data_IF_841762965832
#
_entry.id   IF_841762965832
#
_cell.length_a   1.000
_cell.length_b   1.000
_cell.length_c   1.000
_cell.angle_alpha   90.00
_cell.angle_beta   90.00
_cell.angle_gamma   90.00
#
_symmetry.space_group_name_H-M   'P 1'
#
loop_
_entity.id
_entity.type
_entity.pdbx_description
1 polymer ?
#
# COMPACT_ATOMS: atom_id res chain seq x y z
N UNK A 1 43.92 -58.76 -5.62
CA UNK A 1 42.48 -58.58 -4.76
C UNK A 1 42.62 -57.58 -3.66
N UNK A 2 41.57 -56.16 -3.86
CA UNK A 2 41.07 -55.84 -2.89
C UNK A 2 40.42 -54.28 -3.04
N UNK A 3 39.42 -54.37 -3.34
CA UNK A 3 38.48 -53.22 -3.61
C UNK A 3 37.84 -53.06 -2.33
N UNK A 4 38.44 -51.59 -2.50
CA UNK A 4 37.94 -50.41 -1.04
C UNK A 4 36.46 -49.67 -1.89
N UNK A 5 35.70 -50.21 -0.67
CA UNK A 5 34.23 -49.53 -1.04
C UNK A 5 34.17 -48.43 -0.57
N UNK A 6 34.29 -46.80 -1.03
CA UNK A 6 33.83 -45.70 -0.93
C UNK A 6 32.14 -45.35 -0.80
N UNK A 7 31.81 -45.54 0.11
CA UNK A 7 30.44 -44.50 0.24
C UNK A 7 30.69 -43.61 0.18
N UNK A 8 29.62 -42.59 -0.60
CA UNK A 8 29.51 -40.95 -0.67
C UNK A 8 28.20 -41.32 -0.14
N UNK A 9 27.77 -40.60 1.27
CA UNK A 9 26.59 -40.23 1.45
C UNK A 9 26.52 -38.70 1.32
N UNK A 10 25.46 -38.79 -0.14
CA UNK A 10 24.75 -37.42 -0.77
C UNK A 10 23.91 -37.14 0.62
N UNK A 11 24.53 -36.19 1.30
CA UNK A 11 23.66 -35.43 2.42
C UNK A 11 22.83 -34.31 1.45
N UNK A 12 21.37 -34.49 1.06
CA UNK A 12 20.58 -33.51 0.45
C UNK A 12 20.48 -32.81 1.63
N UNK A 13 20.38 -31.69 1.75
CA UNK A 13 19.80 -30.61 2.74
C UNK A 13 19.04 -29.75 2.00
N UNK A 14 17.42 -30.68 2.29
CA UNK A 14 16.28 -29.79 1.85
C UNK A 14 15.45 -29.32 3.39
N UNK A 15 16.02 -28.42 4.05
CA UNK A 15 15.89 -27.80 5.59
C UNK A 15 15.39 -26.12 5.38
N UNK A 16 14.53 -25.59 4.59
CA UNK A 16 15.07 -23.89 4.54
C UNK A 16 14.09 -23.44 4.47
N UNK A 17 12.64 -23.68 3.72
CA UNK A 17 11.61 -22.74 3.29
C UNK A 17 10.60 -22.71 4.76
N UNK A 18 10.67 -24.11 5.38
CA UNK A 18 9.67 -23.68 6.82
C UNK A 18 10.19 -22.79 7.72
N UNK A 19 11.09 -22.50 8.19
CA UNK A 19 11.62 -21.93 9.14
C UNK A 19 11.47 -20.22 8.59
N UNK A 20 11.75 -19.47 7.27
CA UNK A 20 11.73 -18.67 6.73
C UNK A 20 9.47 -18.03 6.79
N UNK A 21 9.02 -18.98 6.13
CA UNK A 21 7.91 -18.78 5.94
C UNK A 21 7.59 -18.72 8.08
N UNK A 22 7.87 -19.75 8.82
CA UNK A 22 6.98 -19.15 10.31
C UNK A 22 8.07 -18.04 10.87
N UNK A 23 9.00 -17.63 10.26
CA UNK A 23 9.32 -16.37 10.76
C UNK A 23 8.80 -14.79 10.35
N UNK A 24 8.71 -15.38 8.57
CA UNK A 24 7.50 -13.97 8.55
C UNK A 24 6.24 -13.74 9.08
N UNK A 25 5.62 -14.86 9.26
CA UNK A 25 4.67 -14.87 10.20
C UNK A 25 4.49 -15.07 11.52
N UNK A 26 5.49 -14.77 12.18
CA UNK A 26 6.10 -14.13 13.64
C UNK A 26 5.63 -12.46 13.06
N UNK A 27 6.73 -12.26 12.19
CA UNK A 27 6.70 -10.57 11.97
C UNK A 27 5.41 -10.13 11.78
N UNK A 28 4.51 -10.72 11.04
CA UNK A 28 3.29 -9.99 10.60
C UNK A 28 2.73 -9.80 11.90
N UNK A 29 2.16 -10.80 12.51
CA UNK A 29 1.22 -11.17 13.56
C UNK A 29 1.83 -9.64 14.59
N UNK A 30 3.31 -10.34 15.09
CA UNK A 30 3.71 -8.69 15.86
C UNK A 30 3.16 -7.06 15.15
N UNK A 31 3.38 -6.98 14.15
CA UNK A 31 2.86 -5.92 13.21
C UNK A 31 1.12 -5.81 13.87
N UNK A 32 0.86 -6.54 13.47
CA UNK A 32 -0.97 -6.50 14.12
C UNK A 32 -1.13 -6.23 15.43
N UNK A 33 -0.57 -7.13 16.31
CA UNK A 33 -0.43 -6.34 17.65
C UNK A 33 -0.22 -5.32 17.60
N UNK A 34 0.59 -4.57 16.87
CA UNK A 34 1.00 -3.44 17.38
C UNK A 34 0.46 -2.49 16.93
N UNK A 35 0.12 -2.47 15.73
CA UNK A 35 -0.75 -1.30 15.17
C UNK A 35 -2.50 -1.91 15.99
N UNK A 36 -2.58 -2.25 16.20
CA UNK A 36 -3.57 -2.57 17.42
C UNK A 36 -3.88 -1.23 18.27
N UNK A 37 -2.97 -0.77 18.75
CA UNK A 37 -2.95 0.54 19.87
C UNK A 37 -1.89 1.93 18.74
N UNK A 38 -2.80 2.70 18.48
CA UNK A 38 -1.93 3.72 17.97
C UNK A 38 -1.25 4.54 19.32
N UNK A 39 -0.37 4.55 19.16
CA UNK A 39 0.69 5.72 20.12
C UNK A 39 1.37 6.83 19.36
N UNK A 40 1.51 7.75 20.64
CA UNK A 40 2.14 9.13 20.45
C UNK A 40 3.42 9.26 19.97
N UNK A 41 4.27 7.79 19.83
CA UNK A 41 5.46 7.33 19.29
C UNK A 41 5.69 7.38 18.37
N UNK A 42 4.23 6.91 17.57
CA UNK A 42 4.34 6.25 16.53
C UNK A 42 3.70 7.32 15.03
N UNK A 43 3.56 8.63 15.75
CA UNK A 43 2.94 9.41 14.76
C UNK A 43 4.02 10.24 14.20
N UNK A 44 3.63 10.24 12.47
CA UNK A 44 4.71 10.74 11.51
C UNK A 44 4.54 12.26 11.37
N UNK A 45 5.12 12.84 11.26
CA UNK A 45 5.16 14.32 10.55
C UNK A 45 5.41 14.53 9.04
N UNK A 46 5.60 12.94 8.41
CA UNK A 46 6.17 12.70 7.14
C UNK A 46 5.34 12.19 6.42
N UNK A 47 3.88 12.67 6.56
CA UNK A 47 2.69 11.93 5.73
C UNK A 47 2.76 12.92 4.45
N UNK A 48 2.61 11.98 3.41
CA UNK A 48 2.39 12.92 1.67
C UNK A 48 1.23 13.81 2.09
N UNK A 49 0.84 14.78 2.17
CA UNK A 49 0.22 15.89 2.14
C UNK A 49 -0.40 16.17 0.71
N UNK A 50 -1.59 16.17 0.87
CA UNK A 50 -1.88 16.72 -0.96
C UNK A 50 -2.51 17.64 -1.04
N UNK A 51 -1.54 18.77 -0.81
CA UNK A 51 -1.37 20.34 -0.78
C UNK A 51 -0.47 21.06 -1.94
N UNK A 52 -0.03 22.18 -1.93
CA UNK A 52 1.04 22.90 -2.97
C UNK A 52 1.95 23.09 -2.88
N UNK A 53 2.26 22.49 -0.97
CA UNK A 53 3.28 22.75 -0.87
C UNK A 53 4.64 21.36 -1.20
N UNK A 54 3.49 19.82 -1.41
CA UNK A 54 3.71 18.67 -1.38
C UNK A 54 4.46 18.61 -2.83
N UNK A 55 5.28 19.03 -3.72
CA UNK A 55 5.85 19.24 -5.07
C UNK A 55 6.24 17.76 -5.59
N UNK A 56 6.19 16.69 -4.84
CA UNK A 56 6.28 15.06 -5.39
C UNK A 56 4.70 15.26 -5.74
N UNK A 57 3.45 15.37 -5.34
CA UNK A 57 2.67 14.70 -5.49
C UNK A 57 2.12 15.21 -7.37
N UNK A 58 1.96 14.49 -7.92
CA UNK A 58 1.57 14.30 -9.20
C UNK A 58 -0.22 14.91 -9.94
N UNK A 59 -0.08 16.33 -10.25
CA UNK A 59 -1.49 16.74 -10.67
C UNK A 59 -1.23 16.60 -12.42
N UNK A 60 -2.75 16.58 -12.56
CA UNK A 60 -3.25 17.55 -13.64
C UNK A 60 -3.12 18.89 -13.99
N UNK A 61 -2.83 19.58 -14.90
CA UNK A 61 -2.65 20.88 -15.01
C UNK A 61 -4.19 21.71 -14.79
N UNK A 62 -4.98 21.56 -14.70
CA UNK A 62 -6.33 21.96 -13.74
C UNK A 62 -6.05 21.68 -12.23
N UNK A 63 -5.22 20.95 -11.96
CA UNK A 63 -5.08 20.34 -10.43
C UNK A 63 -6.69 20.06 -10.09
N UNK A 64 -7.33 19.50 -10.92
CA UNK A 64 -8.63 19.08 -10.77
C UNK A 64 -8.36 17.41 -10.11
N UNK A 65 -7.22 16.77 -10.64
CA UNK A 65 -7.17 15.41 -10.40
C UNK A 65 -5.58 14.95 -9.52
N UNK A 66 -5.13 14.40 -8.90
CA UNK A 66 -4.20 13.67 -8.32
C UNK A 66 -3.65 12.38 -8.95
N UNK A 67 -2.41 11.63 -9.19
CA UNK A 67 -1.88 10.51 -9.43
C UNK A 67 -2.15 9.46 -8.18
N UNK A 68 -3.14 8.87 -8.21
CA UNK A 68 -2.73 7.70 -6.89
C UNK A 68 -2.32 6.79 -7.36
N UNK A 69 -2.31 5.02 -6.69
CA UNK A 69 -1.42 4.02 -7.19
C UNK A 69 -2.35 2.74 -5.83
N UNK A 70 -3.13 1.87 -6.67
CA UNK A 70 -3.12 0.79 -5.52
C UNK A 70 -2.57 -0.27 -6.51
N UNK A 71 -1.63 -1.58 -5.23
CA UNK A 71 -1.04 -2.36 -6.25
C UNK A 71 -1.91 -3.84 -5.74
N UNK A 72 -2.11 -4.65 -6.85
CA UNK A 72 -3.42 -5.58 -7.12
C UNK A 72 -2.67 -6.40 -8.01
N UNK A 73 -3.55 -7.93 -8.02
CA UNK A 73 -3.60 -8.77 -8.84
C UNK A 73 -3.91 -8.79 -10.06
N UNK A 74 -4.05 -8.87 -11.53
CA UNK A 74 -4.08 -8.52 -12.62
C UNK A 74 -5.89 -9.06 -11.87
N UNK A 75 -6.38 -10.16 -11.84
CA UNK A 75 -7.21 -10.75 -11.94
C UNK A 75 -8.40 -9.80 -11.12
N UNK A 76 -7.64 -9.50 -10.03
CA UNK A 76 -8.38 -8.26 -9.20
C UNK A 76 -8.66 -6.98 -9.68
N UNK A 77 -7.90 -6.48 -10.72
CA UNK A 77 -7.84 -5.17 -11.23
C UNK A 77 -8.98 -5.84 -12.62
N UNK A 78 -9.12 -6.85 -13.42
CA UNK A 78 -9.95 -7.03 -14.10
C UNK A 78 -11.52 -7.30 -13.69
N UNK A 79 -11.52 -7.80 -12.81
CA UNK A 79 -12.59 -7.96 -11.88
C UNK A 79 -13.54 -7.37 -11.26
N UNK A 80 -12.87 -5.95 -10.56
CA UNK A 80 -13.28 -5.12 -10.03
C UNK A 80 -13.15 -3.74 -9.58
N UNK A 81 -11.75 -3.31 -10.97
CA UNK A 81 -11.88 -1.84 -11.08
C UNK A 81 -11.49 -1.69 -12.58
N UNK A 82 -10.89 -2.57 -13.79
CA UNK A 82 -11.13 -2.03 -15.08
C UNK A 82 -12.70 -1.89 -15.92
N UNK A 83 -13.56 -2.98 -15.47
CA UNK A 83 -15.22 -2.86 -16.12
C UNK A 83 -15.98 -1.83 -15.39
N UNK A 84 -14.90 -0.54 -14.36
CA UNK A 84 -16.28 0.31 -14.02
C UNK A 84 -15.35 1.55 -13.89
N UNK A 85 -15.82 2.74 -13.69
CA UNK A 85 -14.90 4.01 -13.68
C UNK A 85 -15.41 4.72 -12.22
N UNK A 86 -15.80 4.65 -11.60
CA UNK A 86 -16.11 4.31 -10.70
C UNK A 86 -16.05 3.70 -9.02
N UNK A 87 -15.98 3.75 -7.77
CA UNK A 87 -15.50 3.45 -6.70
C UNK A 87 -16.97 2.60 -6.41
N UNK A 88 -17.37 1.31 -5.47
CA UNK A 88 -18.40 0.98 -5.38
C UNK A 88 -19.07 2.34 -4.20
N UNK A 89 -20.70 2.12 -4.12
CA UNK A 89 -21.29 2.66 -3.38
C UNK A 89 -21.81 2.09 -1.94
N UNK A 90 -20.90 1.17 -1.67
CA UNK A 90 -21.11 0.58 -0.41
C UNK A 90 -19.66 0.85 0.19
N UNK A 91 -19.56 1.28 1.50
CA UNK A 91 -18.47 1.82 2.22
C UNK A 91 -18.14 0.54 2.61
N UNK A 92 -18.54 -0.77 2.52
CA UNK A 92 -17.80 -2.12 3.00
C UNK A 92 -16.97 -2.71 1.85
N UNK A 93 -16.45 -1.85 0.98
CA UNK A 93 -16.23 -2.17 -0.70
C UNK A 93 -15.28 -1.03 -0.70
N UNK A 94 -14.79 -0.62 -0.51
CA UNK A 94 -13.77 0.93 -0.27
C UNK A 94 -12.38 0.34 -1.08
N UNK A 95 -11.95 1.38 -1.81
CA UNK A 95 -10.70 0.98 -2.51
C UNK A 95 -9.63 2.17 -1.96
N UNK A 96 -8.69 1.13 -1.66
CA UNK A 96 -7.24 1.91 -0.70
C UNK A 96 -6.12 2.33 -1.60
N UNK A 97 -5.76 3.36 -1.83
CA UNK A 97 -4.16 4.13 -2.41
C UNK A 97 -3.37 4.64 -1.57
N UNK A 98 -2.69 4.68 -2.47
CA UNK A 98 -1.34 6.10 -1.80
C UNK A 98 -0.71 6.27 -2.96
N UNK A 99 -0.39 7.81 -2.65
CA UNK A 99 0.35 8.30 -4.32
C UNK A 99 1.34 7.54 -4.64
N UNK A 100 1.20 7.48 -5.66
CA UNK A 100 2.27 7.02 -6.66
C UNK A 100 3.49 7.10 -6.44
N UNK A 101 3.66 8.39 -6.57
CA UNK A 101 4.90 8.79 -6.29
C UNK A 101 6.07 8.15 -4.56
N UNK A 102 5.56 7.92 -4.01
CA UNK A 102 5.77 7.15 -2.49
C UNK A 102 6.23 5.72 -3.10
N UNK A 103 5.53 4.75 -3.49
CA UNK A 103 5.80 3.93 -3.92
C UNK A 103 6.87 3.39 -5.03
N UNK A 104 6.62 4.42 -5.87
CA UNK A 104 7.49 4.80 -6.99
C UNK A 104 9.54 4.86 -6.07
N UNK A 105 9.44 5.47 -5.60
CA UNK A 105 10.43 6.43 -4.76
C UNK A 105 11.02 4.77 -4.02
N UNK A 106 10.34 4.38 -3.34
CA UNK A 106 10.67 3.15 -2.70
C UNK A 106 11.57 2.06 -3.42
N UNK A 107 10.03 1.49 -4.08
CA UNK A 107 10.50 0.42 -4.87
C UNK A 107 11.79 0.34 -5.47
N UNK A 108 11.74 1.28 -6.88
CA UNK A 108 13.09 2.13 -7.90
C UNK A 108 14.26 2.17 -6.98
N UNK A 109 14.28 2.52 -5.46
CA UNK A 109 15.47 3.03 -4.98
C UNK A 109 16.01 1.44 -4.14
N UNK A 110 15.09 0.82 -3.94
CA UNK A 110 15.01 -0.61 -3.68
C UNK A 110 15.78 -0.85 -4.63
N UNK A 111 15.30 -1.16 -5.98
CA UNK A 111 16.21 -1.99 -7.44
C UNK A 111 17.58 -1.20 -7.58
N UNK A 112 17.75 0.46 -7.47
CA UNK A 112 19.04 0.50 -7.72
C UNK A 112 20.35 0.26 -6.60
N UNK A 113 19.42 0.05 -4.84
CA UNK A 113 20.51 -0.32 -4.26
C UNK A 113 20.35 -2.46 -4.49
N UNK A 114 19.78 -2.58 -4.95
CA UNK A 114 20.14 -4.20 -5.16
C UNK A 114 19.45 -4.67 -6.89
N UNK A 115 20.58 -4.27 -7.41
CA UNK A 115 20.52 -4.52 -8.98
C UNK A 115 20.04 -6.12 -9.79
N UNK A 116 20.18 -7.25 -8.50
CA UNK A 116 20.28 -8.46 -8.35
C UNK A 116 18.93 -8.72 -7.80
N UNK A 117 17.99 -7.49 -7.65
CA UNK A 117 16.85 -8.48 -6.49
C UNK A 117 15.92 -9.04 -7.40
N UNK A 118 15.50 -10.13 -6.65
CA UNK A 118 14.83 -10.93 -7.48
C UNK A 118 13.38 -10.75 -7.45
N UNK A 119 12.31 -10.85 -7.57
CA UNK A 119 10.88 -10.40 -8.03
C UNK A 119 10.13 -10.59 -6.64
N UNK A 120 10.74 -12.14 -6.38
CA UNK A 120 10.15 -12.00 -4.83
C UNK A 120 10.35 -11.42 -3.74
N UNK A 121 12.06 -11.06 -4.05
CA UNK A 121 12.60 -10.45 -2.83
C UNK A 121 11.75 -8.42 -2.77
N UNK A 122 11.59 -8.26 -4.22
CA UNK A 122 10.79 -7.44 -4.37
C UNK A 122 9.11 -6.98 -3.86
N UNK A 123 8.80 -7.98 -4.21
CA UNK A 123 7.12 -8.23 -3.55
C UNK A 123 7.06 -8.45 -2.37
N UNK A 124 8.25 -8.73 -1.50
CA UNK A 124 7.86 -9.32 0.04
C UNK A 124 8.71 -7.94 0.49
N UNK A 125 9.19 -6.66 0.15
CA UNK A 125 9.61 -5.23 0.26
C UNK A 125 8.31 -4.61 0.83
N UNK A 126 7.56 -4.62 -0.86
CA UNK A 126 6.68 -4.23 -0.91
C UNK A 126 5.19 -4.47 -0.05
N UNK A 127 5.16 -5.52 0.37
CA UNK A 127 4.52 -6.26 1.11
C UNK A 127 4.69 -5.55 2.61
N UNK A 128 5.73 -5.78 2.70
CA UNK A 128 6.30 -5.28 4.24
C UNK A 128 5.84 -3.34 4.43
N UNK A 129 6.61 -2.84 3.29
CA UNK A 129 6.12 -1.66 2.92
C UNK A 129 5.02 -0.82 3.45
N UNK A 130 4.18 -1.58 2.61
CA UNK A 130 2.46 -1.30 2.04
C UNK A 130 1.26 -2.36 3.50
N UNK A 131 2.24 -2.97 4.52
CA UNK A 131 1.49 -3.81 5.46
C UNK A 131 0.73 -4.70 5.07
N UNK A 132 1.07 -5.60 4.30
CA UNK A 132 0.66 -6.28 3.60
C UNK A 132 1.06 -7.78 4.20
N UNK A 133 -0.05 -8.95 3.89
CA UNK A 133 0.67 -10.52 4.50
C UNK A 133 1.59 -10.65 3.22
N UNK A 134 2.79 -11.11 4.09
CA UNK A 134 3.78 -11.78 3.34
C UNK A 134 3.04 -12.83 1.78
N UNK A 135 2.04 -13.60 2.03
CA UNK A 135 1.52 -15.03 1.46
C UNK A 135 0.52 -14.05 0.68
N UNK A 136 0.04 -13.09 0.53
CA UNK A 136 -0.86 -12.50 -0.12
C UNK A 136 -0.35 -11.94 -1.77
N UNK A 137 -1.00 -12.38 -2.39
CA UNK A 137 -0.78 -12.35 -4.47
C UNK A 137 -0.79 -10.52 -5.17
N UNK A 138 0.11 -10.44 -5.32
CA UNK A 138 0.00 -8.75 -5.71
C UNK A 138 0.98 -8.92 -7.46
N UNK A 139 0.78 -8.51 -8.73
CA UNK A 139 1.46 -8.67 -9.47
C UNK A 139 1.37 -6.82 -10.45
N UNK A 140 0.61 -6.48 -10.38
CA UNK A 140 0.14 -5.03 -11.03
C UNK A 140 -0.09 -3.35 -10.24
N UNK A 141 0.64 -2.82 -10.19
CA UNK A 141 0.37 -1.63 -9.93
C UNK A 141 -0.59 -1.06 -11.54
N UNK A 142 -1.61 -0.50 -10.05
CA UNK A 142 -2.93 0.52 -10.82
C UNK A 142 -2.29 1.56 -10.33
N UNK A 143 -2.30 2.80 -11.56
CA UNK A 143 -2.29 3.98 -11.28
C UNK A 143 -3.57 4.73 -11.87
N UNK A 144 -4.11 5.49 -11.04
CA UNK A 144 -5.58 6.31 -10.92
C UNK A 144 -5.38 7.69 -10.89
N UNK A 145 -6.20 8.51 -12.18
CA UNK A 145 -6.41 9.93 -12.04
C UNK A 145 -7.91 10.17 -10.67
N UNK A 146 -7.42 10.98 -9.52
CA UNK A 146 -8.66 10.72 -9.46
C UNK A 146 -8.93 12.39 -8.53
N UNK A 147 -10.27 12.62 -8.27
CA UNK A 147 -10.15 14.50 -7.42
C UNK A 147 -9.58 14.21 -6.47
N UNK A 148 -8.82 15.06 -5.97
CA UNK A 148 -8.33 15.29 -4.28
C UNK A 148 -9.54 15.36 -3.13
N UNK A 149 -10.59 15.53 -4.11
CA UNK A 149 -11.92 15.89 -2.94
C UNK A 149 -12.68 14.36 -2.45
N UNK A 150 -12.38 13.23 -3.53
CA UNK A 150 -12.92 12.24 -3.14
C UNK A 150 -11.65 11.59 -2.47
N UNK A 151 -10.69 11.96 -1.80
CA UNK A 151 -9.70 10.89 -1.00
C UNK A 151 -10.04 11.53 0.24
N UNK A 152 -9.56 10.22 0.89
CA UNK A 152 -9.64 10.22 2.74
C UNK A 152 -8.54 9.84 3.17
N UNK A 153 -8.27 10.01 4.83
CA UNK A 153 -6.98 9.84 5.25
C UNK A 153 -7.32 8.91 6.25
N UNK A 154 -7.41 7.40 6.32
CA UNK A 154 -8.22 6.60 7.11
C UNK A 154 -7.59 6.66 8.67
N UNK A 155 -8.02 7.90 9.12
CA UNK A 155 -7.45 8.07 10.58
C UNK A 155 -8.37 8.86 11.58
N UNK A 156 -8.14 9.54 12.79
CA UNK A 156 -9.10 10.04 13.42
C UNK A 156 -9.60 11.70 12.87
N UNK A 157 -8.54 12.34 12.14
CA UNK A 157 -8.89 13.19 10.92
C UNK A 157 -8.81 12.91 9.78
N UNK A 158 -9.81 12.60 8.58
CA UNK A 158 -9.76 12.16 7.53
C UNK A 158 -9.41 13.32 6.52
N UNK A 159 -9.00 14.75 6.69
CA UNK A 159 -7.82 15.42 6.14
C UNK A 159 -7.01 15.31 5.13
N UNK A 160 -6.85 15.37 3.99
CA UNK A 160 -5.53 15.29 3.48
C UNK A 160 -4.17 15.90 3.38
N UNK A 161 -4.57 17.63 3.59
CA UNK A 161 -3.54 18.64 3.23
C UNK A 161 -2.58 18.59 4.28
N UNK A 162 -2.79 18.11 5.55
CA UNK A 162 -1.44 18.03 6.45
C UNK A 162 -0.35 16.47 6.38
N UNK A 163 0.80 16.82 7.02
CA UNK A 163 1.63 15.52 7.26
C UNK A 163 1.18 14.39 8.25
N UNK A 164 0.16 14.89 9.16
CA UNK A 164 0.17 13.92 10.84
C UNK A 164 -1.48 13.77 10.71
N UNK A 165 -1.47 12.63 11.19
CA UNK A 165 -2.71 11.95 11.87
C UNK A 165 -2.53 12.25 13.44
N UNK A 166 -4.14 13.04 14.17
CA UNK A 166 -4.31 13.13 15.77
C UNK A 166 -4.43 11.47 16.12
N UNK A 167 -4.50 11.50 17.71
CA UNK A 167 -4.46 10.12 18.07
C UNK A 167 -5.98 9.84 18.57
N UNK A 168 -6.42 10.88 18.79
CA UNK A 168 -7.98 11.00 19.09
C UNK A 168 -9.29 11.72 17.64
N UNK A 169 -9.93 11.47 18.46
CA UNK A 169 -11.24 12.55 17.44
C UNK A 169 -11.42 13.96 18.04
N UNK A 170 -11.57 14.93 17.33
CA UNK A 170 -12.40 16.25 18.18
C UNK A 170 -13.51 16.15 18.69
N UNK A 171 -14.08 17.34 19.08
CA UNK A 171 -15.12 17.13 19.85
C UNK A 171 -16.49 17.26 18.27
N UNK A 172 -16.51 17.67 17.33
CA UNK A 172 -17.02 16.86 16.03
C UNK A 172 -16.69 15.81 15.53
N UNK A 173 -17.65 15.39 15.32
CA UNK A 173 -17.04 13.92 14.18
C UNK A 173 -17.17 14.03 12.83
N UNK A 174 -16.27 14.04 12.37
CA UNK A 174 -15.54 14.13 10.62
C UNK A 174 -16.50 13.86 9.87
N UNK A 175 -17.15 14.67 8.78
CA UNK A 175 -18.07 14.07 7.58
C UNK A 175 -16.94 13.36 6.32
N UNK A 176 -17.18 12.86 5.67
CA UNK A 176 -16.77 11.93 4.40
C UNK A 176 -17.83 11.93 3.69
N UNK A 177 -17.19 12.42 2.14
CA UNK A 177 -18.47 12.10 1.08
C UNK A 177 -18.41 10.62 1.06
N UNK A 178 -19.87 10.11 1.26
CA UNK A 178 -20.10 8.58 0.51
C UNK A 178 -19.95 7.76 2.06
N UNK A 179 -19.75 8.37 3.08
CA UNK A 179 -19.57 8.10 4.24
C UNK A 179 -20.95 8.51 5.39
N UNK A 180 -21.62 7.49 5.79
CA UNK A 180 -22.85 7.83 6.41
C UNK A 180 -22.83 8.42 8.06
N UNK A 181 -21.78 7.85 8.65
CA UNK A 181 -21.03 7.95 9.71
C UNK A 181 -19.36 7.30 9.90
N UNK A 182 -18.62 8.24 10.10
CA UNK A 182 -17.55 8.02 10.03
C UNK A 182 -17.07 7.39 11.74
N UNK A 183 -17.03 7.82 12.67
CA UNK A 183 -16.84 7.21 13.89
C UNK A 183 -17.49 5.57 13.90
N UNK A 184 -18.58 5.33 12.88
CA UNK A 184 -18.66 3.54 12.75
C UNK A 184 -17.97 3.01 11.56
N UNK A 185 -18.23 4.31 10.91
CA UNK A 185 -17.01 3.08 9.40
C UNK A 185 -15.09 3.35 10.48
N UNK A 186 -14.57 3.89 10.99
CA UNK A 186 -13.45 3.93 11.50
C UNK A 186 -13.52 2.93 12.78
N UNK A 187 -14.29 2.61 13.29
CA UNK A 187 -14.63 1.30 14.21
C UNK A 187 -14.57 0.10 13.56
N UNK A 188 -15.53 -0.02 12.73
CA UNK A 188 -15.65 -0.91 12.07
C UNK A 188 -14.11 -1.54 10.95
N UNK A 189 -13.50 -0.07 10.52
CA UNK A 189 -12.37 -0.79 10.28
C UNK A 189 -11.29 -1.35 11.33
N UNK A 190 -11.28 -0.88 12.55
CA UNK A 190 -10.64 -1.58 13.76
C UNK A 190 -10.57 -3.06 13.75
N UNK A 191 -12.37 -3.15 13.57
CA UNK A 191 -12.45 -4.75 13.92
C UNK A 191 -12.47 -5.93 13.32
N UNK A 192 -12.46 -5.21 11.59
CA UNK A 192 -11.95 -5.61 11.08
C UNK A 192 -10.67 -6.46 10.63
N UNK A 193 -9.69 -5.11 11.11
CA UNK A 193 -8.55 -5.33 11.26
C UNK A 193 -7.78 -6.13 12.01
N UNK A 194 -8.27 -6.14 13.01
CA UNK A 194 -7.84 -6.76 14.30
C UNK A 194 -8.69 -8.09 14.99
N UNK A 195 -9.87 -8.02 14.32
CA UNK A 195 -10.81 -9.15 15.54
C UNK A 195 -11.03 -9.79 14.45
N UNK A 196 -11.29 -9.68 13.12
CA UNK A 196 -11.18 -10.88 12.22
C UNK A 196 -9.83 -12.30 12.02
N UNK A 197 -9.97 -13.27 11.39
CA UNK A 197 -9.06 -14.19 11.31
C UNK A 197 -7.67 -14.02 10.77
N UNK A 198 -7.36 -12.51 10.19
CA UNK A 198 -6.32 -12.75 9.43
C UNK A 198 -5.43 -11.07 9.47
N UNK A 199 -6.21 -10.29 10.58
CA UNK A 199 -5.42 -9.38 10.85
C UNK A 199 -4.41 -8.06 9.74
N UNK A 200 -5.59 -7.27 9.60
CA UNK A 200 -3.99 -6.28 8.89
C UNK A 200 -3.79 -5.35 9.58
N UNK A 201 -2.12 -4.79 10.03
CA UNK A 201 -1.56 -3.78 11.06
C UNK A 201 -2.00 -2.54 10.13
N UNK A 202 -3.21 -1.98 10.50
CA UNK A 202 -3.92 -0.79 10.20
C UNK A 202 -3.38 0.25 11.40
N UNK A 203 -2.79 1.44 10.95
CA UNK A 203 -2.46 1.99 12.37
C UNK A 203 -3.31 3.10 12.47
N UNK A 204 -4.13 3.29 11.94
CA UNK A 204 -5.07 4.56 12.48
C UNK A 204 -4.75 5.68 12.62
N UNK A 205 -3.41 5.78 11.93
CA UNK A 205 -1.99 7.32 11.56
C UNK A 205 -1.65 7.60 10.50
N UNK A 206 -2.53 7.35 9.27
CA UNK A 206 -2.70 7.70 7.97
C UNK A 206 -1.73 6.93 7.16
N UNK A 207 -0.58 6.11 7.68
CA UNK A 207 -0.21 5.44 6.95
C UNK A 207 0.18 4.00 7.08
N UNK A 208 0.72 2.80 6.10
CA UNK A 208 1.15 1.57 6.59
C UNK A 208 1.76 1.34 7.33
N UNK A 209 1.88 0.24 8.25
CA UNK A 209 2.79 -0.55 9.21
C UNK A 209 3.64 -1.22 8.21
N UNK A 210 5.09 -0.80 8.41
CA UNK A 210 6.06 -1.35 7.80
C UNK A 210 6.53 -2.38 8.54
N UNK A 211 6.37 -3.26 8.54
CA UNK A 211 7.25 -4.62 9.30
C UNK A 211 8.58 -4.90 8.65
N UNK A 212 8.56 -4.75 7.39
CA UNK A 212 10.60 -5.25 7.16
C UNK A 212 11.37 -3.91 7.47
N UNK A 213 10.97 -3.13 7.68
CA UNK A 213 11.71 -1.78 8.28
C UNK A 213 12.26 -2.27 9.97
N UNK A 214 13.84 -2.14 9.91
CA UNK A 214 13.98 -1.98 11.88
C UNK A 214 14.21 -0.71 11.84
N UNK A 215 14.36 0.45 11.70
CA UNK A 215 14.66 1.45 11.75
C UNK A 215 13.30 2.24 11.96
N UNK A 216 11.99 2.08 11.78
CA UNK A 216 10.96 2.73 11.25
C UNK A 216 9.86 1.87 11.00
N UNK A 217 8.90 2.00 11.82
CA UNK A 217 7.39 0.86 11.21
C UNK A 217 6.85 2.34 10.48
N UNK A 218 6.56 2.94 10.01
CA UNK A 218 6.41 4.12 9.45
C UNK A 218 6.21 3.68 7.24
N UNK A 219 5.16 3.20 6.94
CA UNK A 219 4.81 2.90 5.62
C UNK A 219 4.94 4.06 4.52
N UNK A 220 3.86 3.89 3.60
CA UNK A 220 2.99 4.77 2.63
C UNK A 220 2.16 5.64 3.64
N UNK A 221 1.92 6.98 2.70
CA UNK A 221 0.98 7.22 3.26
C UNK A 221 -0.10 6.47 2.44
N UNK A 222 -1.36 6.22 3.46
CA UNK A 222 -2.68 5.40 3.09
C UNK A 222 -3.73 6.67 2.94
N UNK A 223 -4.49 6.60 2.00
CA UNK A 223 -5.67 7.07 1.49
C UNK A 223 -6.81 6.07 1.68
N UNK A 224 -8.22 6.41 1.23
CA UNK A 224 -9.33 5.74 0.63
C UNK A 224 -9.85 6.63 0.18
N UNK A 225 -10.60 5.83 -1.31
CA UNK A 225 -11.54 6.72 -2.01
C UNK A 225 -12.85 6.60 -1.46
N UNK A 226 -13.30 8.03 -1.45
CA UNK A 226 -14.71 7.35 -1.12
C UNK A 226 -15.99 6.83 -1.80
N UNK A 227 -16.75 6.76 -1.55
CA UNK A 227 -17.56 6.00 -1.89
C UNK A 227 -18.35 6.52 -3.41
N UNK A 228 -18.35 5.45 -4.56
CA UNK A 228 -19.26 6.59 -5.73
C UNK A 228 -18.32 7.51 -6.33
N UNK A 229 -17.10 7.80 -5.98
CA UNK A 229 -15.77 8.54 -6.49
C UNK A 229 -15.27 7.75 -7.96
N UNK A 230 -15.70 8.57 -8.70
CA UNK A 230 -15.01 8.31 -9.92
C UNK A 230 -13.69 8.42 -10.15
N UNK A 231 -12.92 7.69 -11.37
CA UNK A 231 -11.36 7.21 -10.94
C UNK A 231 -11.22 7.14 -12.34
N UNK A 232 -9.89 7.39 -13.28
CA UNK A 232 -10.02 7.11 -14.67
C UNK A 232 -7.74 6.45 -14.38
N UNK A 233 -8.45 5.26 -15.08
CA UNK A 233 -7.01 4.20 -14.94
C UNK A 233 -6.27 4.72 -16.04
N UNK A 234 -4.83 5.21 -15.36
CA UNK A 234 -3.64 5.91 -16.01
C UNK A 234 -2.62 5.12 -16.44
N UNK A 235 -2.67 3.48 -15.94
CA UNK A 235 -1.78 3.00 -16.44
C UNK A 235 -1.56 1.31 -15.68
N UNK A 236 -1.47 0.61 -16.01
CA UNK A 236 -1.72 -0.64 -15.56
C UNK A 236 -0.07 -1.47 -15.72
N UNK A 237 0.94 -1.57 -14.87
CA UNK A 237 2.12 -2.03 -15.54
C UNK A 237 2.56 -3.33 -14.07
N UNK A 238 3.28 -4.40 -14.49
CA UNK A 238 3.88 -5.04 -13.67
C UNK A 238 4.55 -4.90 -13.03
N UNK A 239 4.48 -5.30 -11.78
CA UNK A 239 5.40 -5.01 -9.83
C UNK A 239 6.79 -4.71 -10.63
N UNK A 240 7.26 -5.80 -11.14
CA UNK A 240 8.89 -5.58 -11.40
C UNK A 240 9.19 -4.56 -12.73
N UNK A 241 8.55 -4.44 -14.06
CA UNK A 241 8.63 -3.51 -14.37
C UNK A 241 8.37 -2.06 -14.56
N UNK A 242 7.02 -1.42 -13.29
CA UNK A 242 6.94 -0.61 -12.67
C UNK A 242 8.68 0.23 -11.69
N UNK A 243 9.16 -0.93 -11.36
CA UNK A 243 9.80 -0.46 -10.36
C UNK A 243 11.71 -0.46 -11.36
N UNK A 244 11.35 -0.92 -12.20
CA UNK A 244 12.46 -0.75 -13.16
C UNK A 244 12.50 0.82 -14.12
N UNK A 245 11.52 1.46 -14.15
CA UNK A 245 11.48 2.42 -15.09
C UNK A 245 12.29 3.29 -14.42
N UNK A 246 12.86 4.26 -15.31
CA UNK A 246 14.27 5.21 -14.88
C UNK A 246 13.35 6.47 -14.36
N UNK A 247 12.08 6.73 -14.39
CA UNK A 247 11.48 8.23 -13.65
C UNK A 247 9.86 7.66 -13.90
N UNK A 248 9.00 8.17 -12.76
CA UNK A 248 7.70 7.63 -12.91
C UNK A 248 7.04 8.79 -13.85
N UNK A 249 6.05 8.62 -14.40
CA UNK A 249 5.58 9.43 -15.35
C UNK A 249 4.87 10.24 -14.90
N UNK A 250 4.84 11.83 -15.15
CA UNK A 250 4.54 12.43 -14.96
C UNK A 250 3.62 13.02 -15.70
N UNK A 251 3.39 12.67 -16.49
CA UNK A 251 2.61 12.91 -18.66
C UNK A 251 1.72 12.42 -18.66
N UNK A 252 0.89 11.96 -17.59
CA UNK A 252 -0.23 10.67 -17.06
C UNK A 252 -1.48 11.08 -17.46
N UNK A 253 -1.62 12.53 -17.38
CA UNK A 253 -2.54 13.49 -17.38
C UNK A 253 -2.56 14.54 -18.82
N UNK A 254 -1.49 14.57 -19.77
CA UNK A 254 -1.03 15.38 -20.83
C UNK A 254 -2.22 13.80 -22.10
N UNK A 255 -3.33 14.78 -22.73
CA UNK A 255 -3.87 13.77 -23.59
C UNK A 255 -3.34 13.19 -24.86
N UNK A 256 -2.14 14.09 -25.10
CA UNK A 256 -1.12 13.70 -26.47
C UNK A 256 -0.39 12.43 -26.10
N UNK A 257 0.03 12.26 -24.88
CA UNK A 257 0.55 10.93 -24.28
C UNK A 257 0.54 9.41 -24.53
N UNK A 258 -0.99 9.53 -24.92
CA UNK A 258 -1.87 8.00 -24.91
C UNK A 258 -0.71 7.20 -25.88
N UNK A 259 -0.08 6.54 -25.11
CA UNK A 259 0.57 5.22 -25.62
C UNK A 259 -0.53 4.13 -25.91
N UNK A 260 -0.28 3.62 -27.41
CA UNK A 260 -0.95 2.42 -27.30
C UNK A 260 -1.31 1.51 -26.76
#
# INVERSE_FOLDING_TARGET
MNKKTVILLAGSIFLSSCATGSHLDKKYREAVADAAQALKTELSNELFAVNEENRKVVRSEDGSKVLVLTWKSQDSFDKYLKPYDKTSENEQHVVWVTLAPQVYELCHGYIEENPGATKEALDLRLKQYLGLKHTWYYDVFVEMGVSPNDLFRPCVNPEIHDSRCGLHFQDDMPQVKGIENYGRFYRDLYYKSFRSSDGVPWTGLGHTHDWGNPLSEVGASEYILSPGSGYEIKGVTGTMEYCKQSSLRKDVFDPTTISP
#
